data_IF_567144280020
#
_entry.id   IF_567144280020
#
_cell.length_a   1.000
_cell.length_b   1.000
_cell.length_c   1.000
_cell.angle_alpha   90.00
_cell.angle_beta   90.00
_cell.angle_gamma   90.00
#
_symmetry.space_group_name_H-M   'P 1'
#
loop_
_entity.id
_entity.type
_entity.pdbx_description
1 polymer ?
#
# COMPACT_ATOMS: atom_id res chain seq x y z
N UNK A 1 -33.58 6.53 -2.52
CA UNK A 1 -32.50 7.64 -2.61
C UNK A 1 -31.67 7.25 -1.16
N UNK A 2 -31.16 6.13 -2.04
CA UNK A 2 -30.22 4.98 -1.17
C UNK A 2 -28.90 4.53 -1.86
N UNK A 3 -28.97 5.10 -3.23
CA UNK A 3 -27.61 4.37 -4.03
C UNK A 3 -26.73 5.28 -4.25
N UNK A 4 -26.49 6.64 -4.02
CA UNK A 4 -24.91 7.04 -4.37
C UNK A 4 -24.24 7.10 -2.81
N UNK A 5 -24.48 6.41 -1.85
CA UNK A 5 -23.44 6.45 -0.85
C UNK A 5 -22.80 4.98 -1.06
N UNK A 6 -22.92 4.09 -1.76
CA UNK A 6 -22.57 2.99 -1.77
C UNK A 6 -21.25 2.79 -3.12
N UNK A 7 -20.79 3.66 -3.85
CA UNK A 7 -19.90 3.98 -4.52
C UNK A 7 -18.34 4.56 -4.16
N UNK A 8 -18.63 4.85 -2.81
CA UNK A 8 -17.35 5.94 -2.47
C UNK A 8 -16.58 4.79 -1.74
N UNK A 9 -17.21 3.71 -1.02
CA UNK A 9 -16.71 2.62 0.60
C UNK A 9 -16.00 1.87 -0.35
N UNK A 10 -14.39 1.71 0.41
CA UNK A 10 -13.82 0.42 0.09
C UNK A 10 -14.59 -0.48 1.39
N UNK A 11 -14.22 -1.96 0.61
CA UNK A 11 -14.58 -2.98 1.49
C UNK A 11 -13.32 -3.39 2.67
N UNK A 12 -13.19 -2.49 3.84
CA UNK A 12 -12.15 -2.85 4.46
C UNK A 12 -12.28 -3.52 5.72
N UNK A 13 -11.46 -4.27 6.33
CA UNK A 13 -10.86 -4.84 7.55
C UNK A 13 -11.40 -3.99 8.71
N UNK A 14 -12.10 -4.78 10.20
CA UNK A 14 -12.43 -3.67 11.03
C UNK A 14 -11.21 -3.41 11.28
N UNK A 15 -11.19 -1.97 12.12
CA UNK A 15 -9.83 -0.94 12.35
C UNK A 15 -9.22 -0.35 11.22
N UNK A 16 -9.86 -0.46 10.21
CA UNK A 16 -9.48 0.91 9.05
C UNK A 16 -11.00 1.51 8.79
N UNK A 17 -10.31 2.71 8.55
CA UNK A 17 -10.98 4.21 8.22
C UNK A 17 -10.21 4.32 7.11
N UNK A 18 -11.39 4.55 5.53
CA UNK A 18 -10.79 5.35 4.82
C UNK A 18 -11.01 6.73 4.61
N UNK A 19 -10.34 7.37 4.20
CA UNK A 19 -10.21 8.68 3.73
C UNK A 19 -10.19 8.61 2.22
N UNK A 20 -10.75 8.83 1.16
CA UNK A 20 -10.70 9.19 -0.49
C UNK A 20 -10.00 10.83 -0.88
N UNK A 21 -9.21 10.51 -1.55
CA UNK A 21 -8.74 11.91 -1.91
C UNK A 21 -9.30 12.04 -3.53
N UNK A 22 -9.39 13.15 -3.71
CA UNK A 22 -9.29 13.28 -5.73
C UNK A 22 -7.90 13.08 -6.36
N UNK A 23 -8.52 12.93 -7.42
CA UNK A 23 -7.55 12.38 -8.86
C UNK A 23 -6.10 13.16 -8.53
N UNK A 24 -5.77 14.00 -8.27
CA UNK A 24 -4.62 14.97 -8.06
C UNK A 24 -4.23 14.81 -6.67
N UNK A 25 -4.62 14.20 -5.90
CA UNK A 25 -4.51 14.08 -4.42
C UNK A 25 -3.07 13.32 -4.32
N UNK A 26 -2.00 13.56 -3.11
CA UNK A 26 -0.98 12.59 -2.75
C UNK A 26 -1.31 11.70 -1.49
N UNK A 27 -1.94 10.47 -1.62
CA UNK A 27 -2.03 9.88 -0.58
C UNK A 27 -1.44 9.85 0.73
N UNK A 28 0.14 9.84 0.21
CA UNK A 28 0.93 9.62 1.17
C UNK A 28 1.34 10.57 1.81
N UNK A 29 1.67 11.69 1.55
CA UNK A 29 1.81 13.59 1.99
C UNK A 29 0.27 13.33 3.02
N UNK A 30 -0.76 13.18 2.44
CA UNK A 30 -2.07 13.57 3.24
C UNK A 30 -1.92 12.57 4.05
N UNK A 31 -1.76 11.24 4.37
CA UNK A 31 -1.52 10.60 5.17
C UNK A 31 -0.45 10.91 6.37
N UNK A 32 0.82 11.05 6.26
CA UNK A 32 1.98 12.21 6.77
C UNK A 32 1.15 13.57 7.86
N UNK A 33 0.84 14.49 6.99
CA UNK A 33 -0.11 15.25 7.32
C UNK A 33 -1.04 14.80 8.76
N UNK A 34 -1.79 13.72 8.43
CA UNK A 34 -2.64 13.49 9.48
C UNK A 34 -2.89 12.86 10.65
N UNK A 35 -1.58 11.93 10.37
CA UNK A 35 -1.00 11.00 11.06
C UNK A 35 -0.94 10.96 12.45
N UNK A 36 -0.73 11.82 13.11
CA UNK A 36 -0.77 12.17 14.93
C UNK A 36 -2.24 12.36 15.05
N UNK A 37 -2.93 12.78 14.28
CA UNK A 37 -4.29 13.05 15.26
C UNK A 37 -5.49 12.13 14.46
N UNK A 38 -5.29 11.60 13.34
CA UNK A 38 -6.21 10.18 12.91
C UNK A 38 -5.90 8.95 13.50
N UNK A 39 -4.65 9.18 13.88
CA UNK A 39 -4.02 7.55 14.36
C UNK A 39 -4.18 6.52 13.35
N UNK A 40 -4.05 5.12 13.85
CA UNK A 40 -3.58 3.81 13.36
C UNK A 40 -4.86 3.88 12.65
N UNK A 41 -4.60 2.93 11.35
CA UNK A 41 -6.02 2.29 10.94
C UNK A 41 -6.24 3.12 9.88
N UNK A 42 -5.89 4.48 10.04
CA UNK A 42 -6.16 5.32 8.70
C UNK A 42 -5.48 5.28 7.34
N UNK A 43 -6.39 4.78 6.53
CA UNK A 43 -6.33 4.78 4.90
C UNK A 43 -6.19 5.88 4.46
N UNK A 44 -5.58 6.21 3.93
CA UNK A 44 -5.68 7.60 2.36
C UNK A 44 -5.59 6.94 1.40
N UNK A 45 -6.57 7.23 0.60
CA UNK A 45 -6.61 7.10 -1.14
C UNK A 45 -6.77 8.00 -2.12
N UNK A 46 -6.29 8.21 -3.41
CA UNK A 46 -6.97 8.71 -4.49
C UNK A 46 -7.74 7.74 -5.51
N UNK A 47 -8.61 8.70 -5.35
CA UNK A 47 -9.43 7.95 -6.55
C UNK A 47 -9.43 8.08 -7.86
N UNK A 48 -8.37 7.52 -8.52
CA UNK A 48 -7.90 7.03 -9.66
C UNK A 48 -7.94 6.40 -10.26
N UNK A 49 -8.16 5.52 -11.83
CA UNK A 49 -8.43 4.47 -12.52
C UNK A 49 -7.35 3.69 -12.90
N UNK A 50 -5.77 4.96 -13.24
CA UNK A 50 -4.84 4.68 -14.03
C UNK A 50 -3.77 4.06 -12.81
N UNK A 51 -4.07 4.41 -11.65
CA UNK A 51 -3.00 4.12 -10.82
C UNK A 51 -3.92 4.04 -9.05
N UNK A 52 -3.30 2.89 -8.26
CA UNK A 52 -3.39 2.68 -6.93
C UNK A 52 -2.58 3.75 -6.31
N UNK A 53 -3.01 4.29 -5.53
CA UNK A 53 -2.09 5.27 -4.58
C UNK A 53 -2.78 4.98 -3.25
N UNK A 54 -2.19 4.28 -2.19
CA UNK A 54 -2.97 4.11 -0.73
C UNK A 54 -2.06 4.41 0.00
N UNK A 55 -2.00 5.02 1.51
CA UNK A 55 -1.28 4.88 2.27
C UNK A 55 -1.87 4.93 3.34
N UNK A 56 -1.31 3.88 4.90
CA UNK A 56 -1.68 3.67 5.92
C UNK A 56 -1.09 3.81 7.00
N UNK A 57 -1.85 4.58 7.84
CA UNK A 57 -1.00 5.07 8.98
C UNK A 57 -1.08 4.33 10.52
N UNK A 58 0.17 3.70 10.88
CA UNK A 58 0.26 2.44 12.00
C UNK A 58 0.97 3.93 13.25
N UNK A 59 0.80 2.81 14.53
CA UNK A 59 1.21 3.04 15.47
C UNK A 59 2.08 2.31 16.03
N UNK A 60 3.05 2.25 15.83
CA UNK A 60 4.25 1.09 16.42
C UNK A 60 4.73 1.31 17.91
N UNK A 61 4.62 -0.45 18.69
CA UNK A 61 4.91 -0.08 20.48
C UNK A 61 6.31 0.09 20.09
N UNK A 62 7.43 -0.58 19.00
CA UNK A 62 8.77 -1.08 19.20
C UNK A 62 9.48 0.19 18.73
N UNK A 63 10.47 0.26 19.21
CA UNK A 63 11.68 1.76 18.85
C UNK A 63 11.64 1.77 17.22
N UNK A 64 11.77 3.00 16.95
CA UNK A 64 11.81 3.23 15.05
C UNK A 64 12.93 2.51 14.45
N UNK A 65 13.71 1.99 14.96
CA UNK A 65 15.26 1.12 14.07
C UNK A 65 14.19 -0.40 14.41
N UNK A 66 13.39 -0.77 15.00
CA UNK A 66 12.57 -1.96 14.83
C UNK A 66 11.45 -1.56 13.86
N UNK A 67 10.70 -0.59 14.15
CA UNK A 67 9.40 -0.63 13.68
C UNK A 67 9.48 -0.04 12.32
N UNK A 68 10.70 0.13 11.70
CA UNK A 68 10.88 0.58 10.05
C UNK A 68 10.24 -1.08 9.55
N UNK A 69 10.02 -2.21 9.90
CA UNK A 69 10.47 -3.62 9.65
C UNK A 69 8.54 -3.41 9.11
N UNK A 70 7.95 -2.40 9.23
CA UNK A 70 6.60 -2.39 9.15
C UNK A 70 6.36 -2.58 7.28
N UNK A 71 7.85 -1.23 6.56
CA UNK A 71 8.13 -1.24 5.28
C UNK A 71 8.32 -2.66 4.86
N UNK A 72 8.52 -3.54 5.24
CA UNK A 72 8.55 -5.02 4.49
C UNK A 72 7.05 -5.85 4.86
N UNK A 73 6.57 -5.58 5.86
CA UNK A 73 5.22 -6.12 6.43
C UNK A 73 4.47 -5.67 4.94
N UNK A 74 4.37 -4.31 4.92
CA UNK A 74 3.44 -3.59 4.07
C UNK A 74 3.90 -4.03 2.50
N UNK A 75 5.20 -4.49 1.88
CA UNK A 75 5.88 -4.60 0.44
C UNK A 75 4.96 -6.19 0.42
N UNK A 76 5.21 -6.93 1.63
CA UNK A 76 4.36 -8.60 1.52
C UNK A 76 2.87 -8.90 1.52
N UNK A 77 2.47 -7.91 2.19
CA UNK A 77 1.04 -7.31 1.76
C UNK A 77 0.67 -7.07 0.21
N UNK A 78 1.61 -5.91 -0.08
CA UNK A 78 1.08 -5.80 -1.55
C UNK A 78 1.49 -7.18 -2.54
N UNK A 79 2.37 -7.77 -2.15
CA UNK A 79 2.63 -8.97 -2.84
C UNK A 79 1.86 -10.00 -3.51
N UNK A 80 1.00 -10.47 -1.74
CA UNK A 80 -0.48 -11.17 -1.47
C UNK A 80 -1.58 -10.23 -2.35
N UNK A 81 -1.40 -9.44 -2.28
CA UNK A 81 -2.78 -8.28 -2.18
C UNK A 81 -2.52 -8.60 -4.79
N UNK A 82 -1.47 -8.65 -5.21
CA UNK A 82 -1.15 -8.57 -6.05
C UNK A 82 -1.30 -10.00 -6.37
N UNK A 83 -0.65 -11.51 -6.02
CA UNK A 83 -0.63 -12.29 -6.48
C UNK A 83 -2.24 -13.29 -6.13
N UNK A 84 -3.29 -12.81 -5.31
CA UNK A 84 -4.76 -13.22 -5.55
C UNK A 84 -5.30 -12.88 -6.61
N UNK A 85 -4.35 -11.78 -7.47
CA UNK A 85 -5.31 -11.56 -9.21
C UNK A 85 -4.47 -11.94 -9.82
N UNK A 86 -2.92 -12.21 -9.48
CA UNK A 86 -2.15 -12.41 -10.87
C UNK A 86 -2.08 -13.50 -12.07
N UNK A 87 -1.98 -13.34 -12.98
CA UNK A 87 -2.53 -14.40 -14.30
C UNK A 87 -1.57 -15.31 -13.72
N UNK A 88 -1.53 -16.32 -14.31
CA UNK A 88 -0.34 -17.95 -14.09
C UNK A 88 0.75 -17.25 -14.59
N UNK A 89 1.61 -17.81 -14.25
CA UNK A 89 3.26 -17.60 -14.73
C UNK A 89 3.75 -16.21 -15.26
N UNK A 90 3.34 -15.58 -13.86
CA UNK A 90 3.36 -14.13 -14.28
C UNK A 90 4.71 -14.14 -13.38
N UNK A 91 6.37 -13.87 -13.37
CA UNK A 91 7.21 -13.20 -12.19
C UNK A 91 6.90 -12.02 -11.56
N UNK A 92 6.28 -12.44 -10.10
CA UNK A 92 6.61 -10.47 -9.49
C UNK A 92 7.85 -10.90 -8.76
N UNK A 93 8.82 -10.03 -9.02
CA UNK A 93 10.20 -9.69 -8.32
C UNK A 93 10.02 -8.51 -7.53
N UNK A 94 10.63 -8.27 -6.21
CA UNK A 94 11.04 -7.25 -5.22
C UNK A 94 12.47 -6.91 -5.97
N UNK A 95 12.53 -5.80 -6.64
CA UNK A 95 13.97 -4.97 -7.04
C UNK A 95 14.09 -4.06 -5.21
N UNK A 96 14.62 -4.75 -4.66
CA UNK A 96 15.16 -3.99 -3.46
C UNK A 96 15.58 -3.05 -3.48
N UNK A 97 14.99 -2.10 -2.41
CA UNK A 97 14.34 -2.29 -0.74
C UNK A 97 13.13 -1.88 -1.85
N UNK A 98 12.24 -1.52 -2.20
CA UNK A 98 11.03 -0.72 -2.42
C UNK A 98 10.64 -0.68 -3.99
N UNK A 99 10.74 -1.76 -4.70
CA UNK A 99 10.40 -1.81 -6.32
C UNK A 99 9.77 -3.30 -6.98
N UNK A 100 8.60 -3.22 -7.18
CA UNK A 100 7.79 -3.75 -7.83
C UNK A 100 7.91 -4.20 -8.96
N UNK A 101 8.60 -5.41 -9.71
CA UNK A 101 8.26 -5.55 -10.98
C UNK A 101 7.68 -6.93 -11.32
N UNK A 102 6.85 -6.97 -12.39
CA UNK A 102 6.39 -7.63 -12.88
C UNK A 102 6.57 -8.31 -14.38
N UNK A 103 7.05 -9.23 -14.55
CA UNK A 103 7.38 -10.15 -16.09
C UNK A 103 8.90 -9.27 -16.23
N UNK A 104 9.97 -8.19 -15.33
CA UNK A 104 10.68 -7.52 -15.38
C UNK A 104 10.94 -5.85 -15.79
N UNK A 105 9.31 -5.62 -16.27
CA UNK A 105 8.41 -4.19 -16.04
C UNK A 105 8.28 -3.87 -14.55
N UNK A 106 8.61 -2.48 -14.25
CA UNK A 106 8.40 -1.81 -12.98
C UNK A 106 7.12 -1.24 -13.19
N UNK A 107 6.35 -1.74 -12.50
CA UNK A 107 4.54 -1.70 -11.74
C UNK A 107 4.52 -0.55 -10.76
N UNK A 108 5.13 -0.54 -10.02
CA UNK A 108 5.57 0.52 -8.88
C UNK A 108 5.96 0.27 -7.48
N UNK A 109 5.59 0.48 -6.29
CA UNK A 109 6.66 0.33 -5.23
C UNK A 109 5.58 0.87 -4.25
N UNK A 110 6.77 0.39 -2.65
CA UNK A 110 6.17 1.08 -1.49
C UNK A 110 7.24 2.09 -0.95
N UNK A 111 7.03 3.19 0.10
CA UNK A 111 7.16 3.64 0.99
C UNK A 111 7.63 3.98 2.14
N UNK A 112 8.00 4.21 3.19
CA UNK A 112 8.00 4.39 4.61
C UNK A 112 8.33 5.54 5.09
N UNK A 113 7.03 6.27 5.93
CA UNK A 113 7.33 7.80 6.40
C UNK A 113 7.27 8.03 7.73
N UNK A 114 7.94 8.73 9.37
CA UNK A 114 8.17 8.83 10.33
C UNK A 114 8.16 10.58 10.80
N UNK A 115 7.95 10.52 11.56
CA UNK A 115 8.11 11.96 11.78
C UNK A 115 9.64 12.29 12.18
N UNK A 116 9.82 13.68 11.79
CA UNK A 116 11.19 14.30 11.23
C UNK A 116 11.69 14.30 12.83
N UNK A 117 12.83 13.81 13.14
CA UNK A 117 13.62 14.00 14.27
C UNK A 117 13.76 13.00 15.26
N UNK A 118 11.91 11.69 14.62
CA UNK A 118 12.32 10.85 15.42
C UNK A 118 13.36 10.03 16.07
N UNK A 119 13.73 10.07 17.37
CA UNK A 119 14.74 8.99 17.82
C UNK A 119 14.48 7.28 17.75
N UNK A 120 15.49 7.05 17.40
CA UNK A 120 15.62 5.41 16.55
C UNK A 120 15.67 4.78 18.03
N UNK A 121 15.51 4.57 19.25
CA UNK A 121 15.41 4.24 20.44
C UNK A 121 14.36 3.68 20.76
N UNK A 122 13.51 4.99 20.51
CA UNK A 122 11.83 4.94 21.00
C UNK A 122 10.94 4.56 19.95
N UNK A 123 9.79 4.36 20.53
CA UNK A 123 8.42 4.04 19.48
C UNK A 123 8.61 5.43 18.81
N UNK A 124 8.47 5.48 17.25
CA UNK A 124 7.90 6.67 17.17
C UNK A 124 6.43 6.92 17.30
N UNK A 125 5.87 8.59 17.17
CA UNK A 125 4.19 8.53 17.53
C UNK A 125 3.45 8.23 16.42
N UNK A 126 4.06 8.24 14.98
CA UNK A 126 3.37 7.16 14.00
C UNK A 126 4.11 6.81 13.22
N UNK A 127 3.54 5.63 12.04
CA UNK A 127 4.67 5.35 10.95
C UNK A 127 3.32 5.96 9.62
N UNK A 128 4.23 6.06 8.53
CA UNK A 128 3.22 5.71 7.32
C UNK A 128 3.17 4.62 6.37
N UNK A 129 3.04 3.88 5.75
CA UNK A 129 3.24 3.36 4.78
C UNK A 129 2.66 3.30 3.54
N UNK A 130 3.18 3.82 2.34
CA UNK A 130 2.66 4.18 1.20
C UNK A 130 2.55 3.04 0.05
N UNK A 131 2.03 2.82 -0.68
CA UNK A 131 1.89 1.84 -1.91
C UNK A 131 1.76 2.47 -3.26
N UNK A 132 1.88 2.23 -3.91
CA UNK A 132 1.41 3.03 -5.60
C UNK A 132 1.79 1.58 -6.63
N UNK A 133 0.84 1.60 -7.48
CA UNK A 133 0.91 0.38 -8.40
C UNK A 133 0.15 1.22 -9.62
N UNK A 134 0.82 1.20 -10.79
CA UNK A 134 0.19 1.39 -12.10
C UNK A 134 -0.76 0.64 -12.77
N UNK A 135 -1.85 0.64 -12.48
CA UNK A 135 -2.80 0.08 -13.19
C UNK A 135 -3.03 0.30 -14.89
N UNK A 136 -2.53 1.42 -15.39
CA UNK A 136 -2.62 1.35 -16.80
C UNK A 136 -2.13 2.21 -17.28
N UNK A 137 -1.34 1.79 -18.54
CA UNK A 137 -0.23 3.06 -19.14
C UNK A 137 -0.97 4.13 -19.67
N UNK A 138 0.10 5.40 -19.32
CA UNK A 138 0.14 6.42 -19.95
C UNK A 138 -0.43 6.66 -21.21
N UNK A 139 -0.82 7.27 -22.00
CA UNK A 139 -0.73 7.25 -23.76
C UNK A 139 0.18 8.12 -24.53
N UNK A 140 1.28 8.79 -23.42
CA UNK A 140 2.37 9.20 -23.90
C UNK A 140 3.73 8.15 -23.56
N UNK A 141 4.20 7.89 -24.91
CA UNK A 141 5.77 6.82 -24.27
C UNK A 141 6.19 6.07 -23.10
N UNK A 142 5.99 5.96 -22.53
CA UNK A 142 6.65 5.39 -21.35
C UNK A 142 7.89 4.95 -21.48
N UNK A 143 8.61 5.24 -20.12
CA UNK A 143 9.64 4.50 -20.41
C UNK A 143 10.01 3.18 -20.39
N UNK A 144 10.91 2.49 -21.06
CA UNK A 144 10.89 1.08 -21.72
C UNK A 144 10.87 -0.11 -20.55
N UNK A 145 11.39 -0.03 -19.51
CA UNK A 145 11.61 -0.30 -17.97
C UNK A 145 9.90 -0.31 -17.41
N UNK A 146 9.28 0.17 -17.63
CA UNK A 146 7.71 0.32 -17.13
C UNK A 146 6.92 -0.51 -17.41
N UNK A 147 5.55 -0.59 -17.04
CA UNK A 147 4.94 -1.67 -17.20
C UNK A 147 3.43 -1.50 -16.50
N UNK A 148 2.65 -1.93 -16.72
CA UNK A 148 0.98 -1.52 -15.66
C UNK A 148 0.34 -3.42 -15.26
N UNK A 149 -0.57 -3.13 -14.37
CA UNK A 149 -1.15 -4.47 -14.27
C UNK A 149 -2.09 -4.85 -15.16
N UNK A 150 -2.63 -3.57 -16.29
CA UNK A 150 -3.69 -4.40 -17.16
C UNK A 150 -2.64 -4.85 -18.50
N UNK A 151 -1.23 -4.33 -18.96
CA UNK A 151 -0.29 -4.23 -19.62
C UNK A 151 -0.07 -6.13 -19.32
N UNK A 152 0.22 -6.57 -18.05
CA UNK A 152 0.51 -7.61 -17.34
C UNK A 152 -0.85 -8.76 -17.31
N UNK A 153 -1.57 -8.37 -18.21
CA UNK A 153 -2.65 -9.38 -18.05
C UNK A 153 -3.34 -9.61 -16.87
N UNK A 154 -3.55 -8.71 -15.79
CA UNK A 154 -4.70 -7.97 -14.76
C UNK A 154 -5.53 -7.69 -15.26
N UNK A 155 -6.60 -8.53 -15.60
CA UNK A 155 -8.05 -7.84 -16.69
C UNK A 155 -8.85 -7.62 -15.67
N UNK A 156 -9.50 -6.76 -15.76
CA UNK A 156 -10.85 -6.28 -14.71
C UNK A 156 -10.69 -5.79 -12.96
N UNK A 157 -9.25 -5.72 -12.85
CA UNK A 157 -8.79 -5.29 -11.56
C UNK A 157 -9.54 -4.11 -11.43
N UNK A 158 -10.40 -3.89 -10.04
CA UNK A 158 -10.49 -2.52 -9.61
C UNK A 158 -9.91 -2.08 -9.15
N UNK A 159 -8.89 -0.95 -8.94
CA UNK A 159 -8.31 -0.24 -8.04
C UNK A 159 -8.91 -0.71 -6.28
N UNK A 160 -10.09 -0.45 -6.18
CA UNK A 160 -10.97 -0.54 -4.58
C UNK A 160 -10.77 -1.59 -4.13
N UNK A 161 -10.71 -2.92 -5.16
CA UNK A 161 -10.51 -3.93 -4.71
C UNK A 161 -9.38 -4.59 -4.46
N UNK A 162 -8.31 -3.98 -5.17
CA UNK A 162 -6.64 -4.21 -5.00
C UNK A 162 -6.55 -3.44 -3.68
N UNK A 163 -7.29 -2.51 -3.57
CA UNK A 163 -6.31 -1.36 -1.96
C UNK A 163 -7.42 -2.19 -0.82
N UNK A 164 -8.64 -3.07 -1.16
CA UNK A 164 -9.10 -4.19 -0.46
C UNK A 164 -8.25 -5.33 -0.11
N UNK A 165 -7.59 -5.73 -0.85
CA UNK A 165 -7.27 -6.97 -0.70
C UNK A 165 -6.21 -6.80 -0.15
N UNK A 166 -5.21 -5.04 -0.35
CA UNK A 166 -3.83 -5.18 0.69
C UNK A 166 -4.20 -4.88 1.93
N UNK A 167 -5.15 -3.87 2.43
CA UNK A 167 -5.58 -3.72 3.67
C UNK A 167 -5.90 -5.02 4.65
N UNK A 168 -6.55 -6.08 3.93
CA UNK A 168 -6.50 -7.51 4.30
C UNK A 168 -5.44 -8.07 4.70
N UNK A 169 -4.31 -8.11 3.80
CA UNK A 169 -3.24 -9.03 3.94
C UNK A 169 -1.99 -8.26 4.66
N UNK A 170 -2.32 -7.04 4.90
CA UNK A 170 -1.53 -6.15 5.68
C UNK A 170 -1.55 -6.19 6.93
N UNK A 171 -3.08 -6.37 7.41
CA UNK A 171 -3.87 -6.79 9.12
C UNK A 171 -3.47 -8.32 8.86
N UNK A 172 -3.09 -9.34 8.51
CA UNK A 172 -2.62 -10.54 8.68
C UNK A 172 -1.26 -10.49 9.27
N UNK A 173 -0.28 -9.70 8.07
CA UNK A 173 1.24 -9.73 8.37
C UNK A 173 1.38 -8.98 9.84
N UNK A 174 0.56 -8.00 10.18
CA UNK A 174 0.97 -7.53 11.15
C UNK A 174 0.21 -8.35 12.39
N UNK A 175 -0.90 -9.07 12.52
CA UNK A 175 -1.49 -10.18 13.47
C UNK A 175 -0.27 -11.03 13.55
N UNK A 176 0.10 -11.45 12.34
CA UNK A 176 1.45 -12.42 12.39
C UNK A 176 2.85 -11.56 13.66
N UNK A 177 2.65 -10.62 13.06
CA UNK A 177 4.26 -10.13 13.75
C UNK A 177 3.92 -9.85 14.76
N UNK A 178 3.07 -9.22 15.78
CA UNK A 178 2.40 -9.60 16.99
C UNK A 178 2.57 -10.72 17.51
N UNK A 179 1.94 -11.49 17.19
CA UNK A 179 1.92 -12.95 18.03
C UNK A 179 3.34 -13.74 17.70
N UNK A 180 3.76 -14.25 17.05
CA UNK A 180 5.44 -14.78 16.37
C UNK A 180 6.18 -13.61 16.18
N UNK A 181 6.46 -12.29 16.59
CA UNK A 181 7.68 -11.56 16.70
C UNK A 181 7.73 -11.54 14.78
N UNK A 182 8.60 -10.58 13.99
CA UNK A 182 8.69 -10.29 12.71
C UNK A 182 9.49 -11.52 12.19
N UNK A 183 9.27 -12.20 11.49
CA UNK A 183 9.47 -13.59 10.52
C UNK A 183 10.08 -12.41 9.33
N UNK A 184 11.56 -12.57 8.77
CA UNK A 184 11.87 -12.41 7.66
C UNK A 184 10.98 -13.04 6.41
N UNK A 185 10.91 -11.97 4.97
CA UNK A 185 9.79 -13.01 4.10
C UNK A 185 11.11 -13.18 3.39
N UNK A 186 11.42 -14.82 3.56
CA UNK A 186 12.53 -15.58 2.48
C UNK A 186 11.80 -15.81 1.38
#
# INVERSE_FOLDING_TARGET
>A
MSSALSETSLDLPPGFRALALRELGDAFAKAVEIAGEQGAGTLVWTRRFDLVEVAVVLEPEEPLVTARRAFFAGMSAAADALAAHCPPEKPMVFAWPDTILLDGGLVGGGRLGWPDGADEKKPPDWLVFGLMLRLMMPTAPAARDRTSLEAEGFEMLEPRELIASFARHLMVHFETWRERGFQPVG
#
